data_IF_927152337905
#
_entry.id   IF_927152337905
#
_cell.length_a   1.000
_cell.length_b   1.000
_cell.length_c   1.000
_cell.angle_alpha   90.00
_cell.angle_beta   90.00
_cell.angle_gamma   90.00
#
_symmetry.space_group_name_H-M   'P 1'
#
loop_
_entity.id
_entity.type
_entity.pdbx_description
1 polymer ?
#
# COMPACT_ATOMS: atom_id res chain seq x y z
N UNK A 1 46.63 -22.49 16.07
CA UNK A 1 45.62 -22.53 15.45
C UNK A 1 44.03 -22.29 15.94
N UNK A 2 44.36 -21.96 17.25
CA UNK A 2 42.70 -21.38 17.82
C UNK A 2 42.28 -20.28 17.44
N UNK A 3 42.86 -19.15 16.96
CA UNK A 3 42.59 -17.55 17.50
C UNK A 3 41.89 -17.45 15.58
N UNK A 4 42.17 -18.51 14.36
CA UNK A 4 41.95 -18.33 13.08
C UNK A 4 40.35 -18.98 13.15
N UNK A 5 40.18 -19.95 13.82
CA UNK A 5 38.66 -20.95 14.04
C UNK A 5 37.91 -19.59 15.14
N UNK A 6 38.18 -19.12 15.46
CA UNK A 6 37.35 -18.48 16.74
C UNK A 6 36.95 -16.63 15.52
N UNK A 7 37.71 -16.29 14.86
CA UNK A 7 37.66 -15.12 14.19
C UNK A 7 36.39 -15.69 13.46
N UNK A 8 36.42 -16.67 12.25
CA UNK A 8 35.30 -17.39 11.56
C UNK A 8 34.28 -18.11 11.90
N UNK A 9 33.72 -17.80 12.90
CA UNK A 9 32.91 -18.42 14.14
C UNK A 9 32.18 -17.39 14.32
N UNK A 10 33.00 -16.35 15.05
CA UNK A 10 32.57 -14.71 15.07
C UNK A 10 32.35 -14.36 13.63
N UNK A 11 32.64 -14.07 12.59
CA UNK A 11 31.98 -13.79 11.25
C UNK A 11 30.73 -14.28 11.14
N UNK A 12 30.76 -15.92 10.81
CA UNK A 12 29.66 -16.34 10.66
C UNK A 12 28.33 -16.39 11.30
N UNK A 13 28.62 -15.93 12.81
CA UNK A 13 27.76 -15.49 13.86
C UNK A 13 26.80 -14.07 13.70
N UNK A 14 27.67 -13.16 13.18
CA UNK A 14 27.39 -11.64 12.68
C UNK A 14 26.52 -11.74 11.58
N UNK A 15 26.78 -12.42 10.84
CA UNK A 15 26.30 -12.24 9.36
C UNK A 15 24.88 -13.08 9.70
N UNK A 16 24.97 -14.11 10.25
CA UNK A 16 23.38 -14.52 10.95
C UNK A 16 22.46 -14.13 11.37
N UNK A 17 23.38 -13.31 13.03
CA UNK A 17 22.61 -12.57 13.14
C UNK A 17 21.49 -11.32 13.18
N UNK A 18 22.40 -10.71 11.80
CA UNK A 18 22.30 -9.87 10.55
C UNK A 18 21.52 -10.06 9.57
N UNK A 19 21.43 -11.71 9.41
CA UNK A 19 20.18 -12.22 7.90
C UNK A 19 18.63 -12.63 8.52
N UNK A 20 18.93 -12.80 10.11
CA UNK A 20 17.44 -12.84 10.34
C UNK A 20 16.31 -11.77 11.07
N UNK A 21 17.48 -9.90 11.39
CA UNK A 21 16.79 -8.94 11.49
C UNK A 21 17.03 -8.38 10.46
N UNK A 22 17.33 -8.56 9.40
CA UNK A 22 16.86 -8.03 7.76
C UNK A 22 15.93 -8.12 6.96
N UNK A 23 16.25 -9.59 7.37
CA UNK A 23 14.76 -10.25 6.64
C UNK A 23 13.35 -10.19 7.08
N UNK A 24 13.07 -10.46 8.36
CA UNK A 24 12.08 -10.41 9.47
C UNK A 24 11.91 -8.59 9.23
N UNK A 25 12.40 -7.84 9.31
CA UNK A 25 12.31 -6.34 9.52
C UNK A 25 11.86 -5.73 8.39
N UNK A 26 12.45 -6.19 7.33
CA UNK A 26 11.83 -5.59 5.66
C UNK A 26 10.69 -6.49 5.65
N UNK A 27 10.18 -7.21 6.20
CA UNK A 27 9.48 -8.40 5.55
C UNK A 27 7.93 -7.55 6.58
N UNK A 28 8.37 -7.45 7.96
CA UNK A 28 6.77 -7.15 8.56
C UNK A 28 6.98 -5.69 8.47
N UNK A 29 8.11 -4.76 7.79
CA UNK A 29 7.51 -3.11 8.26
C UNK A 29 6.31 -3.09 6.45
N UNK A 30 6.37 -4.35 5.35
CA UNK A 30 5.66 -4.57 4.03
C UNK A 30 4.54 -4.79 4.42
N UNK A 31 4.31 -5.89 5.27
CA UNK A 31 3.10 -6.82 5.49
C UNK A 31 2.39 -5.65 6.37
N UNK A 32 2.91 -4.36 7.34
CA UNK A 32 2.52 -3.50 8.01
C UNK A 32 1.86 -2.41 7.29
N UNK A 33 2.57 -2.31 6.26
CA UNK A 33 2.29 -1.53 5.48
C UNK A 33 1.05 -2.01 4.44
N UNK A 34 1.35 -3.41 3.71
CA UNK A 34 -0.07 -3.74 3.33
C UNK A 34 -1.17 -3.49 3.83
N UNK A 35 -1.26 -3.95 5.39
CA UNK A 35 -2.60 -3.82 6.19
C UNK A 35 -2.67 -2.34 6.10
N UNK A 36 -2.25 -1.25 6.46
CA UNK A 36 -2.54 -0.02 6.15
C UNK A 36 -3.06 0.43 4.76
N UNK A 37 -2.42 -0.36 3.84
CA UNK A 37 -3.17 0.43 2.34
C UNK A 37 -5.01 -0.06 2.29
N UNK A 38 -4.72 -1.37 2.73
CA UNK A 38 -6.06 -2.30 2.27
C UNK A 38 -7.16 -1.63 3.67
N UNK A 39 -6.99 -0.75 4.61
CA UNK A 39 -7.51 -0.13 5.22
C UNK A 39 -7.84 0.77 4.71
N UNK A 40 -7.15 1.55 4.17
CA UNK A 40 -7.30 2.85 3.32
C UNK A 40 -7.97 2.61 2.11
N UNK A 41 -8.24 1.38 1.32
CA UNK A 41 -9.32 1.07 0.01
C UNK A 41 -10.37 1.16 0.73
N UNK A 42 -10.52 0.19 2.07
CA UNK A 42 -11.80 -0.15 2.74
C UNK A 42 -12.53 1.29 3.22
N UNK A 43 -11.79 2.43 3.67
CA UNK A 43 -11.95 3.46 3.85
C UNK A 43 -12.69 4.59 3.01
N UNK A 44 -11.65 4.13 1.91
CA UNK A 44 -12.37 5.12 0.72
C UNK A 44 -13.61 4.34 0.25
N UNK A 45 -13.69 3.27 -0.08
CA UNK A 45 -14.98 2.59 -0.29
C UNK A 45 -16.30 3.22 0.13
N UNK A 46 -16.18 2.81 1.72
CA UNK A 46 -17.27 3.36 2.89
C UNK A 46 -17.85 4.43 2.57
N UNK A 47 -16.53 5.51 3.12
CA UNK A 47 -16.65 6.90 2.53
C UNK A 47 -17.61 7.30 0.58
N UNK A 48 -16.78 6.46 -0.01
CA UNK A 48 -17.93 6.71 -1.49
C UNK A 48 -19.30 5.87 -1.36
N UNK A 49 -19.47 4.56 -0.53
CA UNK A 49 -21.09 4.88 -0.56
C UNK A 49 -22.21 5.60 0.04
N UNK A 50 -21.02 6.03 1.20
CA UNK A 50 -22.07 7.06 1.77
C UNK A 50 -22.06 8.20 0.79
N UNK A 51 -21.51 8.83 0.35
CA UNK A 51 -21.55 9.85 -0.92
C UNK A 51 -22.41 9.61 -1.82
N UNK A 52 -22.20 8.33 -2.53
CA UNK A 52 -23.64 7.82 -3.38
C UNK A 52 -24.76 7.86 -2.94
N UNK A 53 -24.84 7.30 -1.68
CA UNK A 53 -25.97 7.45 -1.01
C UNK A 53 -27.21 8.84 -0.90
N UNK A 54 -26.34 9.99 -0.55
CA UNK A 54 -26.66 11.35 -1.05
C UNK A 54 -26.65 11.87 -1.89
N UNK A 55 -27.07 11.23 -3.26
CA UNK A 55 -27.18 11.37 -4.69
C UNK A 55 -26.18 12.63 -5.28
N UNK A 56 -24.82 12.56 -4.30
CA UNK A 56 -23.76 13.72 -4.76
C UNK A 56 -23.13 13.27 -5.84
N UNK A 57 -22.76 11.73 -5.96
CA UNK A 57 -21.88 11.42 -7.39
C UNK A 57 -22.56 11.32 -8.67
N UNK A 58 -22.30 11.39 -9.66
CA UNK A 58 -22.82 11.19 -11.10
C UNK A 58 -22.48 9.93 -11.25
N UNK A 59 -23.14 8.84 -12.68
CA UNK A 59 -23.21 7.54 -12.82
C UNK A 59 -21.37 7.46 -13.30
N UNK A 60 -21.33 8.40 -14.06
CA UNK A 60 -19.95 8.59 -14.36
C UNK A 60 -18.32 8.62 -13.72
N UNK A 61 -18.62 8.92 -12.62
CA UNK A 61 -18.07 9.22 -11.17
C UNK A 61 -18.32 7.64 -10.64
N UNK A 62 -19.22 7.35 -10.00
CA UNK A 62 -19.56 6.04 -10.15
C UNK A 62 -18.86 4.28 -10.83
N UNK A 63 -18.63 5.03 -12.41
CA UNK A 63 -17.98 3.88 -13.09
C UNK A 63 -16.25 4.13 -13.03
N UNK A 64 -16.01 5.42 -12.95
CA UNK A 64 -15.02 5.71 -12.87
C UNK A 64 -14.11 5.55 -10.90
N UNK A 65 -14.96 5.53 -10.06
CA UNK A 65 -14.44 4.92 -8.62
C UNK A 65 -14.35 3.49 -8.59
N UNK A 66 -15.52 2.99 -9.43
CA UNK A 66 -15.45 1.54 -9.33
C UNK A 66 -14.50 0.65 -10.45
N UNK A 67 -14.27 1.19 -11.37
CA UNK A 67 -13.26 0.84 -12.17
C UNK A 67 -11.20 1.01 -11.27
N UNK A 68 -11.52 1.85 -10.70
CA UNK A 68 -10.06 2.70 -10.19
C UNK A 68 -10.16 1.36 -8.72
N UNK A 69 -11.00 1.12 -8.17
CA UNK A 69 -11.17 0.39 -7.01
C UNK A 69 -10.95 -1.31 -7.04
N UNK A 70 -11.39 -1.66 -8.21
CA UNK A 70 -11.09 -3.39 -9.16
C UNK A 70 -9.64 -3.19 -9.38
N UNK A 71 -8.90 -1.54 -9.93
CA UNK A 71 -7.59 -1.87 -10.45
C UNK A 71 -7.06 -1.75 -8.75
N UNK A 72 -6.61 -0.91 -7.87
CA UNK A 72 -6.69 -0.93 -6.47
C UNK A 72 -6.24 -2.54 -5.49
N UNK A 73 -7.66 -3.09 -5.43
CA UNK A 73 -7.53 -4.18 -4.65
C UNK A 73 -6.84 -5.28 -5.51
N UNK A 74 -7.09 -5.47 -7.03
CA UNK A 74 -6.03 -6.21 -8.31
C UNK A 74 -4.25 -5.57 -7.42
N UNK A 75 -3.69 -4.32 -7.42
CA UNK A 75 -2.90 -4.22 -7.17
C UNK A 75 -2.18 -4.45 -5.63
N UNK A 76 -2.79 -5.11 -5.06
CA UNK A 76 -3.08 -5.23 -3.53
C UNK A 76 -2.86 -6.24 -3.37
N UNK A 77 -3.35 -7.17 -4.16
CA UNK A 77 -2.83 -8.55 -4.23
C UNK A 77 -1.84 -9.09 -4.94
N UNK A 78 -1.39 -8.17 -5.82
CA UNK A 78 0.00 -8.48 -6.58
C UNK A 78 1.23 -7.73 -5.64
N UNK A 79 0.88 -6.91 -4.72
CA UNK A 79 1.64 -6.20 -3.69
C UNK A 79 2.12 -7.42 -2.25
N UNK A 80 1.40 -7.76 -1.67
CA UNK A 80 1.06 -9.25 -1.10
C UNK A 80 1.63 -10.05 -1.42
N UNK A 81 1.41 -10.72 -2.67
CA UNK A 81 1.69 -11.94 -3.79
C UNK A 81 3.66 -11.45 -3.83
N UNK A 82 3.87 -10.23 -4.27
CA UNK A 82 5.19 -10.03 -4.29
C UNK A 82 5.89 -9.97 -3.30
N UNK A 83 5.59 -9.47 -1.51
CA UNK A 83 6.30 -9.41 -0.38
C UNK A 83 6.08 -11.43 0.15
N UNK A 84 5.69 -12.81 -0.56
CA UNK A 84 5.14 -13.68 -0.08
C UNK A 84 6.33 -14.11 -1.13
N UNK A 85 6.43 -14.09 -1.89
CA UNK A 85 7.79 -14.36 -3.32
C UNK A 85 9.10 -13.37 -2.14
N UNK A 86 8.80 -12.73 -1.86
CA UNK A 86 10.43 -12.11 -1.34
C UNK A 86 10.45 -13.44 0.05
N UNK A 87 10.01 -13.52 0.88
CA UNK A 87 9.64 -14.45 1.80
C UNK A 87 10.42 -15.64 1.27
N UNK A 88 10.17 -16.06 0.18
CA UNK A 88 10.29 -17.22 -0.27
C UNK A 88 11.63 -17.53 -1.15
N UNK A 89 11.79 -16.32 -1.11
CA UNK A 89 13.51 -16.27 -1.72
C UNK A 89 14.78 -16.65 -0.84
N UNK A 90 15.41 -17.68 -1.79
CA UNK A 90 16.86 -18.14 -0.50
C UNK A 90 17.80 -17.16 -0.60
N UNK A 91 18.33 -16.47 0.49
CA UNK A 91 19.40 -16.13 0.05
C UNK A 91 20.92 -16.35 -0.63
N UNK A 92 20.98 -17.44 -0.96
CA UNK A 92 21.87 -17.80 -1.85
C UNK A 92 21.86 -17.19 -3.28
N UNK A 93 20.65 -16.60 -3.59
CA UNK A 93 19.76 -16.18 -4.90
C UNK A 93 19.55 -14.85 -4.28
N UNK A 94 21.26 -14.17 -3.86
CA UNK A 94 21.33 -12.58 -3.94
C UNK A 94 20.63 -11.67 -4.26
N UNK A 95 21.08 -12.02 -6.11
CA UNK A 95 20.79 -11.24 -7.74
C UNK A 95 19.20 -11.28 -7.37
N UNK A 96 18.27 -12.50 -7.39
CA UNK A 96 17.01 -12.44 -7.50
C UNK A 96 16.42 -11.85 -6.28
N UNK A 97 17.05 -11.71 -5.23
CA UNK A 97 16.43 -11.31 -3.89
C UNK A 97 16.43 -9.74 -3.80
N UNK A 98 17.29 -9.54 -4.12
CA UNK A 98 17.27 -7.61 -4.66
C UNK A 98 16.37 -7.75 -5.96
N UNK A 99 16.21 -8.38 -6.55
CA UNK A 99 15.34 -7.77 -7.45
C UNK A 99 13.88 -8.20 -6.97
N UNK A 100 13.64 -8.74 -6.10
CA UNK A 100 12.19 -8.89 -5.74
C UNK A 100 12.22 -7.85 -4.52
N UNK A 101 13.37 -7.71 -4.02
CA UNK A 101 13.22 -6.37 -3.08
C UNK A 101 12.39 -5.31 -3.54
N UNK A 102 13.06 -4.54 -4.64
CA UNK A 102 12.48 -3.45 -5.85
C UNK A 102 11.39 -3.96 -6.47
N UNK A 103 11.21 -5.14 -6.64
CA UNK A 103 9.81 -4.99 -7.12
C UNK A 103 8.58 -4.97 -5.82
N UNK A 104 9.16 -5.77 -4.64
CA UNK A 104 8.14 -4.71 -3.49
C UNK A 104 8.19 -4.01 -3.22
N UNK A 105 8.88 -2.85 -3.42
CA UNK A 105 8.78 -1.28 -3.28
C UNK A 105 7.94 -0.75 -4.49
N UNK A 106 8.55 -0.95 -5.87
CA UNK A 106 7.58 -0.79 -7.08
C UNK A 106 5.86 -1.11 -6.99
N UNK A 107 5.72 -2.07 -6.67
CA UNK A 107 4.65 -2.71 -6.11
C UNK A 107 3.45 -1.72 -4.83
N UNK A 108 4.19 -1.46 -3.53
CA UNK A 108 4.16 -0.38 -2.98
C UNK A 108 3.54 0.74 -3.38
N UNK A 109 4.75 1.43 -3.65
CA UNK A 109 4.34 2.80 -4.61
C UNK A 109 3.14 2.70 -5.53
N UNK A 110 2.92 1.84 -6.51
CA UNK A 110 1.92 1.98 -6.85
C UNK A 110 0.24 1.81 -6.80
N UNK A 111 0.83 1.03 -5.30
CA UNK A 111 -0.46 0.52 -4.41
C UNK A 111 -0.98 1.60 -4.22
N UNK A 112 -0.18 2.65 -3.22
CA UNK A 112 -0.18 4.20 -2.67
C UNK A 112 -0.72 4.86 -3.97
N UNK A 113 -0.26 4.65 -5.26
CA UNK A 113 -0.49 5.50 -6.23
C UNK A 113 -2.44 5.64 -6.03
N UNK A 114 -2.48 4.44 -6.61
CA UNK A 114 -4.52 3.92 -6.91
C UNK A 114 -5.27 4.29 -5.41
N UNK A 115 -4.48 4.25 -4.34
CA UNK A 115 -5.17 4.72 -2.98
C UNK A 115 -5.33 6.23 -3.19
N UNK A 116 -4.72 7.05 -3.58
CA UNK A 116 -4.58 8.64 -3.75
C UNK A 116 -5.57 9.10 -4.50
N UNK A 117 -5.18 8.16 -5.71
CA UNK A 117 -6.43 8.07 -6.74
C UNK A 117 -7.98 7.91 -6.03
N UNK A 118 -8.34 6.62 -5.84
CA UNK A 118 -9.42 6.84 -5.14
C UNK A 118 -9.94 7.90 -3.82
N UNK A 119 -8.78 8.21 -2.99
CA UNK A 119 -9.39 9.67 -2.18
C UNK A 119 -9.83 10.50 -3.16
N UNK A 120 -9.22 11.27 -3.97
CA UNK A 120 -9.64 12.17 -4.90
C UNK A 120 -10.29 12.17 -5.28
N UNK A 121 -10.82 11.01 -6.10
CA UNK A 121 -12.39 10.84 -6.79
C UNK A 121 -13.53 10.71 -5.61
N UNK A 122 -13.34 10.43 -3.67
CA UNK A 122 -13.86 10.72 -2.98
C UNK A 122 -14.56 12.43 -2.83
N UNK A 123 -12.89 13.08 -2.60
CA UNK A 123 -13.04 14.12 -2.71
C UNK A 123 -13.77 15.61 -3.32
N UNK A 124 -13.82 14.95 -4.55
CA UNK A 124 -14.66 15.82 -5.78
C UNK A 124 -16.27 16.37 -5.42
N UNK A 125 -16.87 15.21 -5.11
CA UNK A 125 -18.48 15.15 -4.57
C UNK A 125 -18.56 16.13 -3.30
N UNK A 126 -17.59 15.97 -2.57
CA UNK A 126 -17.89 16.67 -1.18
C UNK A 126 -17.58 18.23 -1.51
N UNK A 127 -16.52 18.91 -2.59
CA UNK A 127 -16.39 19.73 -2.52
C UNK A 127 -17.66 20.81 -3.37
N UNK A 128 -18.38 20.10 -4.46
CA UNK A 128 -19.41 20.38 -4.81
C UNK A 128 -20.84 20.60 -4.02
N UNK A 129 -20.39 19.58 -3.41
CA UNK A 129 -21.77 19.56 -2.13
C UNK A 129 -21.90 21.23 -0.98
N UNK A 130 -20.67 21.21 -0.52
CA UNK A 130 -19.84 22.58 -0.38
C UNK A 130 -19.99 23.70 -0.91
N UNK A 131 -20.00 24.37 -2.09
CA UNK A 131 -20.23 25.25 -2.43
C UNK A 131 -21.88 25.47 -2.81
N UNK A 132 -22.58 24.14 -3.50
CA UNK A 132 -23.89 24.55 -3.20
C UNK A 132 -24.67 24.49 -2.08
N UNK A 133 -24.51 24.26 -0.35
CA UNK A 133 -24.74 24.59 0.13
C UNK A 133 -24.29 26.08 0.89
N UNK A 134 -23.48 26.70 0.33
CA UNK A 134 -22.80 27.95 0.26
C UNK A 134 -23.76 28.91 -0.49
N UNK A 135 -23.62 28.20 -1.59
CA UNK A 135 -24.93 29.28 -2.52
C UNK A 135 -25.76 29.78 -1.88
N UNK A 136 -27.05 28.63 -1.18
CA UNK A 136 -27.82 28.53 -0.63
C UNK A 136 -27.99 29.24 0.53
N UNK A 137 -26.91 30.01 1.51
CA UNK A 137 -27.51 30.23 2.35
C UNK A 137 -27.71 32.00 1.93
N UNK A 138 -28.64 32.42 2.61
CA UNK A 138 -28.91 33.68 2.93
C UNK A 138 -27.86 34.92 2.95
N UNK A 139 -27.77 36.28 2.24
CA UNK A 139 -26.92 36.65 2.94
C UNK A 139 -27.34 37.70 4.22
N UNK A 140 -26.56 37.42 5.10
CA UNK A 140 -27.47 38.35 6.74
C UNK A 140 -26.96 39.80 6.45
N UNK A 141 -27.97 39.50 6.28
CA UNK A 141 -28.63 41.32 6.59
C UNK A 141 -28.88 41.73 8.07
#
# INVERSE_FOLDING_TARGET
MAELAVGLIGAAATVGAAQLTSGSGFTGRHESSHRQEMIETRRNMDDFIANLSSGQVTQDEELEFLRTRDRAIRQENEYHETIESYKGETWFNLLKKLKRRNDVRRRKRSTRQLNHTLRNLNEAPRHRRSARLQALRPDPT
#
